data_IF_041194294140
#
_entry.id   IF_041194294140
#
_cell.length_a   1.000
_cell.length_b   1.000
_cell.length_c   1.000
_cell.angle_alpha   90.00
_cell.angle_beta   90.00
_cell.angle_gamma   90.00
#
_symmetry.space_group_name_H-M   'P 1'
#
loop_
_entity.id
_entity.type
_entity.pdbx_description
1 polymer ?
#
# COMPACT_ATOMS: atom_id res chain seq x y z
N UNK A 1 22.33 -3.47 -58.29
CA UNK A 1 21.80 -4.54 -59.31
C UNK A 1 20.89 -5.37 -58.33
N UNK A 2 19.81 -5.18 -58.76
CA UNK A 2 18.28 -6.11 -58.10
C UNK A 2 17.90 -6.08 -56.70
N UNK A 3 17.36 -5.29 -56.39
CA UNK A 3 15.49 -4.98 -56.10
C UNK A 3 15.23 -6.44 -56.35
N UNK A 4 14.84 -7.19 -55.06
CA UNK A 4 13.79 -7.98 -54.73
C UNK A 4 12.80 -7.20 -53.65
N UNK A 5 11.87 -6.39 -53.87
CA UNK A 5 10.67 -6.66 -52.75
C UNK A 5 9.99 -7.46 -52.99
N UNK A 6 9.41 -8.01 -52.18
CA UNK A 6 8.29 -9.16 -52.20
C UNK A 6 7.17 -8.68 -50.81
N UNK A 7 6.26 -8.02 -51.76
CA UNK A 7 4.58 -7.75 -51.16
C UNK A 7 4.84 -6.84 -50.17
N UNK A 8 4.31 -5.17 -50.08
CA UNK A 8 3.72 -4.97 -49.33
C UNK A 8 2.49 -5.16 -49.09
N UNK A 9 1.58 -5.94 -47.99
CA UNK A 9 0.33 -5.86 -48.03
C UNK A 9 -0.37 -4.38 -46.81
N UNK A 10 -0.68 -3.56 -47.43
CA UNK A 10 -1.48 -2.62 -47.27
C UNK A 10 -2.69 -2.50 -46.13
N UNK A 11 -2.70 -2.69 -44.95
CA UNK A 11 -3.61 -3.16 -43.95
C UNK A 11 -3.39 -3.26 -42.34
N UNK A 12 -2.35 -1.87 -41.93
CA UNK A 12 -2.52 -1.66 -40.55
C UNK A 12 -1.87 -0.23 -40.21
N UNK A 13 -2.58 0.53 -40.12
CA UNK A 13 -2.75 1.99 -39.24
C UNK A 13 -1.21 1.69 -39.27
N UNK A 14 -0.98 3.09 -39.57
CA UNK A 14 0.49 3.88 -38.60
C UNK A 14 -0.02 4.99 -37.69
N UNK A 15 0.49 4.09 -36.43
CA UNK A 15 0.76 4.95 -35.17
C UNK A 15 1.44 5.41 -35.77
N UNK A 16 1.70 6.98 -35.43
CA UNK A 16 2.82 8.08 -35.27
C UNK A 16 3.94 7.84 -35.08
N UNK A 17 5.06 8.06 -35.40
CA UNK A 17 6.42 7.84 -34.82
C UNK A 17 6.93 8.53 -33.40
N UNK A 18 7.73 7.78 -32.49
CA UNK A 18 8.62 8.12 -31.78
C UNK A 18 9.47 6.91 -31.33
N UNK A 19 10.62 6.60 -31.93
CA UNK A 19 12.20 6.31 -31.89
C UNK A 19 12.17 5.04 -30.39
N UNK A 20 13.37 4.27 -30.69
CA UNK A 20 13.87 3.42 -29.16
C UNK A 20 14.66 4.71 -28.17
N UNK A 21 13.72 5.14 -27.36
CA UNK A 21 14.94 5.55 -26.31
C UNK A 21 15.83 4.36 -25.71
N UNK A 22 17.37 4.02 -26.20
CA UNK A 22 18.43 3.61 -25.47
C UNK A 22 17.91 4.25 -23.97
N UNK A 23 17.38 3.66 -23.18
CA UNK A 23 17.51 4.06 -21.77
C UNK A 23 19.12 3.19 -21.32
N UNK A 24 19.91 4.00 -21.52
CA UNK A 24 21.63 3.56 -20.73
C UNK A 24 21.14 3.57 -19.36
N UNK A 25 21.49 2.26 -18.68
CA UNK A 25 21.17 2.31 -17.52
C UNK A 25 22.08 2.73 -16.41
N UNK A 26 22.07 4.05 -15.40
CA UNK A 26 22.74 4.41 -14.44
C UNK A 26 23.80 3.45 -13.99
N UNK A 27 24.86 3.09 -13.94
CA UNK A 27 25.50 2.15 -13.29
C UNK A 27 25.87 1.98 -11.46
N UNK A 28 24.62 1.25 -10.95
CA UNK A 28 24.75 1.71 -9.67
C UNK A 28 26.32 0.50 -8.88
N UNK A 29 26.54 1.93 -8.48
CA UNK A 29 27.89 2.00 -7.26
C UNK A 29 27.74 1.21 -5.99
N UNK A 30 27.67 0.12 -6.01
CA UNK A 30 28.13 -0.99 -4.95
C UNK A 30 28.64 -0.55 -3.84
N UNK A 31 27.94 0.16 -2.88
CA UNK A 31 28.58 0.56 -2.04
C UNK A 31 28.81 -0.21 -0.87
N UNK A 32 30.11 -0.82 -1.03
CA UNK A 32 30.72 -2.16 -0.59
C UNK A 32 30.89 -1.03 1.47
N UNK A 33 30.09 -1.55 1.73
CA UNK A 33 29.44 -1.29 3.39
C UNK A 33 30.69 -1.78 4.12
N UNK A 34 31.48 -1.30 5.03
CA UNK A 34 32.23 -2.02 5.69
C UNK A 34 31.72 -2.61 6.60
N UNK A 35 30.96 -3.80 6.34
CA UNK A 35 29.94 -4.69 7.54
C UNK A 35 31.64 -5.76 7.77
N UNK A 36 32.88 -5.58 7.07
CA UNK A 36 33.96 -6.45 7.89
C UNK A 36 35.04 -5.32 8.00
N UNK A 37 34.23 -4.65 9.91
CA UNK A 37 35.66 -4.21 10.25
C UNK A 37 35.01 -3.97 11.74
N UNK A 38 33.97 -4.37 11.84
CA UNK A 38 33.22 -4.09 13.48
C UNK A 38 32.98 -5.43 13.70
N UNK A 39 32.86 -6.74 12.96
CA UNK A 39 32.67 -7.97 13.64
C UNK A 39 33.74 -8.92 13.53
N UNK A 40 35.21 -7.95 13.91
CA UNK A 40 36.07 -9.35 13.89
C UNK A 40 36.99 -8.78 14.92
N UNK A 41 36.33 -7.39 15.69
CA UNK A 41 37.05 -7.54 17.47
C UNK A 41 36.75 -7.38 18.37
N UNK A 42 35.86 -8.53 18.28
CA UNK A 42 35.09 -8.95 19.49
C UNK A 42 34.91 -10.66 19.61
N UNK A 43 35.45 -11.32 19.11
CA UNK A 43 35.80 -12.52 19.60
C UNK A 43 36.89 -13.54 20.11
N UNK A 44 37.32 -12.76 21.26
CA UNK A 44 37.91 -13.40 22.19
C UNK A 44 37.51 -13.56 23.34
N UNK A 45 36.52 -13.94 23.68
CA UNK A 45 35.57 -14.47 24.95
C UNK A 45 34.76 -15.51 24.46
N UNK A 46 35.42 -16.44 24.42
CA UNK A 46 34.73 -18.27 24.50
C UNK A 46 33.76 -18.42 25.96
N UNK A 47 32.29 -18.58 26.43
CA UNK A 47 31.35 -19.23 26.97
C UNK A 47 30.47 -18.85 26.98
N UNK A 48 29.47 -19.65 26.73
CA UNK A 48 28.26 -20.61 26.86
C UNK A 48 26.78 -19.42 27.39
N UNK A 49 25.67 -19.85 26.82
CA UNK A 49 24.30 -19.50 27.05
C UNK A 49 24.15 -18.62 27.83
N UNK A 50 22.66 -18.72 27.23
CA UNK A 50 21.46 -18.13 27.68
C UNK A 50 20.98 -16.40 27.51
N UNK A 51 22.06 -15.82 26.37
CA UNK A 51 21.22 -14.47 26.16
C UNK A 51 21.05 -14.20 24.30
N UNK A 52 19.97 -14.68 24.77
CA UNK A 52 18.72 -14.37 23.30
C UNK A 52 18.92 -12.72 23.25
N UNK A 53 18.66 -12.62 21.82
CA UNK A 53 18.33 -11.11 21.82
C UNK A 53 16.38 -10.51 22.62
N UNK A 54 16.07 -10.65 23.29
CA UNK A 54 14.64 -10.95 23.92
C UNK A 54 14.65 -9.06 23.57
N UNK A 55 15.76 -8.56 23.81
CA UNK A 55 14.71 -6.73 23.74
C UNK A 55 14.46 -6.44 22.04
N UNK A 56 15.24 -7.07 21.22
CA UNK A 56 14.39 -7.34 19.50
C UNK A 56 13.46 -7.80 19.71
N UNK A 57 13.20 -8.81 19.81
CA UNK A 57 11.84 -9.42 20.31
C UNK A 57 10.66 -8.42 20.68
N UNK A 58 10.46 -7.98 21.82
CA UNK A 58 9.51 -7.19 22.24
C UNK A 58 9.28 -5.82 21.14
N UNK A 59 10.01 -5.09 20.80
CA UNK A 59 10.05 -4.20 19.91
C UNK A 59 9.16 -4.82 18.80
N UNK A 60 9.88 -5.72 18.01
CA UNK A 60 9.04 -6.03 17.08
C UNK A 60 7.22 -6.37 17.54
N UNK A 61 7.43 -6.92 18.89
CA UNK A 61 5.52 -7.10 18.82
C UNK A 61 4.76 -6.14 18.88
N UNK A 62 5.90 -5.02 20.00
CA UNK A 62 4.83 -3.33 19.46
C UNK A 62 4.53 -3.08 18.37
N UNK A 63 5.52 -3.24 17.59
CA UNK A 63 5.11 -2.70 16.29
C UNK A 63 4.12 -3.57 15.61
N UNK A 64 4.21 -4.95 15.97
CA UNK A 64 2.60 -5.48 14.88
C UNK A 64 1.59 -5.16 15.86
N UNK A 65 1.45 -4.82 17.12
CA UNK A 65 0.42 -4.76 17.84
C UNK A 65 -0.10 -3.09 17.60
N UNK A 66 0.53 -2.23 17.35
CA UNK A 66 0.48 -1.08 16.48
C UNK A 66 -0.13 -1.43 15.19
N UNK A 67 0.08 -2.18 14.53
CA UNK A 67 -0.29 -2.28 13.24
C UNK A 67 -1.71 -2.87 13.22
N UNK A 68 -1.66 -4.11 13.78
CA UNK A 68 -2.69 -4.76 14.18
C UNK A 68 -3.80 -3.69 14.68
N UNK A 69 -3.71 -2.62 15.93
CA UNK A 69 -4.63 -1.96 16.15
C UNK A 69 -4.81 -0.69 15.13
N UNK A 70 -4.09 -0.31 13.97
CA UNK A 70 -4.43 0.87 13.34
C UNK A 70 -5.67 -0.51 12.10
N UNK A 71 -5.21 -1.52 11.29
CA UNK A 71 -6.06 -2.47 10.65
C UNK A 71 -7.59 -2.42 11.64
N UNK A 72 -7.85 -2.49 12.90
CA UNK A 72 -8.73 -2.90 13.53
C UNK A 72 -9.61 -1.64 13.97
N UNK A 73 -9.05 -0.76 13.50
CA UNK A 73 -10.19 0.76 13.44
C UNK A 73 -10.39 0.81 11.59
N UNK A 74 -9.58 0.80 10.55
CA UNK A 74 -10.20 0.78 9.68
C UNK A 74 -11.29 -0.04 9.53
N UNK A 75 -11.55 -1.30 10.16
CA UNK A 75 -12.75 -2.48 9.90
C UNK A 75 -13.31 -2.16 11.06
N UNK A 76 -13.35 -1.19 11.67
CA UNK A 76 -14.09 -0.53 12.74
C UNK A 76 -15.14 0.11 11.99
N UNK A 77 -14.46 1.27 11.66
CA UNK A 77 -15.26 1.79 10.69
C UNK A 77 -15.50 1.90 9.63
N UNK A 78 -15.60 1.01 8.70
CA UNK A 78 -16.22 0.26 7.72
C UNK A 78 -17.46 -0.80 8.30
N UNK A 79 -17.42 -1.06 9.53
CA UNK A 79 -18.66 -1.93 10.43
C UNK A 79 -19.54 -0.25 10.48
N UNK A 80 -19.05 0.68 11.06
CA UNK A 80 -19.95 1.59 11.55
C UNK A 80 -20.50 2.59 10.53
N UNK A 81 -19.79 2.81 9.38
CA UNK A 81 -20.55 2.98 7.83
C UNK A 81 -21.54 1.97 7.33
N UNK A 82 -21.44 0.60 7.50
CA UNK A 82 -22.18 0.17 6.95
C UNK A 82 -23.87 0.22 7.74
N UNK A 83 -23.44 0.06 8.96
CA UNK A 83 -24.23 0.06 10.05
C UNK A 83 -25.66 1.56 9.83
N UNK A 84 -24.44 2.48 9.68
CA UNK A 84 -25.07 3.53 9.46
C UNK A 84 -25.81 3.83 8.27
N UNK A 85 -25.69 3.37 6.76
CA UNK A 85 -26.24 3.14 5.66
C UNK A 85 -27.68 2.20 5.93
N UNK A 86 -27.18 1.07 6.47
CA UNK A 86 -28.40 0.13 6.93
C UNK A 86 -29.38 0.73 7.84
N UNK A 87 -29.26 1.98 8.87
CA UNK A 87 -29.98 2.80 9.50
C UNK A 87 -30.77 3.51 8.61
N UNK A 88 -30.11 4.26 7.82
CA UNK A 88 -30.69 4.99 6.65
C UNK A 88 -31.55 4.95 5.54
N UNK A 89 -31.43 3.64 5.05
CA UNK A 89 -32.02 2.83 4.31
C UNK A 89 -33.20 2.19 4.88
N UNK A 90 -33.40 2.13 6.20
CA UNK A 90 -34.41 1.76 7.29
C UNK A 90 -34.94 2.95 7.97
N UNK A 91 -34.94 3.89 7.67
CA UNK A 91 -35.77 5.12 8.32
C UNK A 91 -36.90 5.48 7.51
N UNK A 92 -38.04 5.23 8.52
CA UNK A 92 -39.09 6.59 7.40
C UNK A 92 -39.46 7.46 7.79
N UNK A 93 -39.32 8.11 9.41
CA UNK A 93 -39.90 8.87 9.79
C UNK A 93 -39.26 9.99 9.06
N UNK A 94 -39.14 11.03 9.01
CA UNK A 94 -39.41 12.48 8.30
C UNK A 94 -38.13 13.38 8.94
N UNK A 95 -38.28 13.60 9.93
CA UNK A 95 -37.56 13.79 11.10
C UNK A 95 -36.35 13.28 11.43
N UNK A 96 -36.07 12.34 11.20
CA UNK A 96 -35.18 11.20 11.42
C UNK A 96 -33.93 10.99 9.91
N UNK A 97 -34.63 11.23 9.20
CA UNK A 97 -33.85 11.30 7.50
C UNK A 97 -32.52 11.91 7.64
N UNK A 98 -32.71 13.19 8.60
CA UNK A 98 -31.68 14.26 7.90
C UNK A 98 -30.54 14.00 9.18
N UNK A 99 -30.94 13.17 10.65
CA UNK A 99 -30.27 12.42 10.85
C UNK A 99 -29.28 11.52 10.20
N UNK A 100 -29.98 10.60 10.07
CA UNK A 100 -29.47 9.32 9.04
C UNK A 100 -28.35 10.05 8.10
N UNK A 101 -28.89 10.94 7.33
CA UNK A 101 -28.02 11.17 6.27
C UNK A 101 -26.56 11.72 7.05
N UNK A 102 -27.10 12.53 7.95
CA UNK A 102 -25.67 13.03 8.33
C UNK A 102 -24.59 11.71 9.12
N UNK A 103 -25.36 11.21 9.92
CA UNK A 103 -24.82 9.75 10.23
C UNK A 103 -23.73 8.93 9.15
N UNK A 104 -24.80 8.65 8.17
CA UNK A 104 -24.10 7.69 7.45
C UNK A 104 -22.57 8.82 6.69
N UNK A 105 -22.86 9.66 6.45
CA UNK A 105 -22.00 11.03 5.72
C UNK A 105 -20.54 10.59 6.57
N UNK A 106 -20.95 10.84 8.27
CA UNK A 106 -19.93 11.37 9.04
C UNK A 106 -19.58 9.80 9.08
N UNK A 107 -19.48 8.77 9.17
CA UNK A 107 -18.79 7.59 9.51
C UNK A 107 -18.12 6.59 7.91
N UNK A 108 -19.04 7.47 6.98
CA UNK A 108 -18.03 7.32 5.79
C UNK A 108 -16.90 7.86 5.61
N UNK A 109 -17.19 9.43 6.34
CA UNK A 109 -15.60 10.48 5.79
C UNK A 109 -14.72 9.72 7.15
N UNK A 110 -14.96 9.68 8.26
CA UNK A 110 -14.46 8.84 9.06
C UNK A 110 -13.61 7.22 8.48
N UNK A 111 -14.04 6.83 7.75
CA UNK A 111 -13.69 5.25 7.24
C UNK A 111 -12.63 5.83 6.32
N UNK A 112 -12.71 6.32 5.18
CA UNK A 112 -11.88 7.40 4.12
C UNK A 112 -10.78 7.73 4.92
N UNK A 113 -11.15 8.93 6.02
CA UNK A 113 -9.75 9.25 6.00
C UNK A 113 -8.58 8.26 7.38
N UNK A 114 -9.34 7.10 7.47
CA UNK A 114 -8.72 6.12 8.05
C UNK A 114 -7.58 5.20 7.21
N UNK A 115 -8.67 5.35 6.06
CA UNK A 115 -7.41 4.13 4.83
C UNK A 115 -6.48 5.13 4.19
N UNK A 116 -6.81 6.52 4.16
CA UNK A 116 -5.32 7.42 3.44
C UNK A 116 -4.64 7.72 4.61
N UNK A 117 -4.54 7.21 6.03
CA UNK A 117 -3.35 7.02 7.15
C UNK A 117 -3.10 6.26 7.12
N UNK A 118 -3.78 4.84 6.45
CA UNK A 118 -3.06 3.18 6.91
C UNK A 118 -1.88 3.15 5.87
N UNK A 119 -1.66 4.14 4.42
CA UNK A 119 -1.71 3.76 3.22
C UNK A 119 -2.19 2.73 2.18
N UNK A 120 -3.38 2.91 2.84
CA UNK A 120 -3.96 0.97 2.02
C UNK A 120 -4.85 2.03 1.16
N UNK A 121 -5.04 3.23 0.91
CA UNK A 121 -5.84 3.89 -0.20
C UNK A 121 -5.38 3.72 -1.77
N UNK A 122 -5.93 3.30 -2.19
CA UNK A 122 -6.00 3.64 -3.70
C UNK A 122 -7.43 4.14 -4.59
N UNK A 123 -6.44 5.53 -5.02
CA UNK A 123 -7.17 6.67 -5.34
C UNK A 123 -7.65 5.80 -6.83
N UNK A 124 -9.34 6.41 -6.91
CA UNK A 124 -9.45 5.60 -8.62
C UNK A 124 -10.18 4.62 -8.88
N UNK A 125 -11.34 4.07 -7.89
CA UNK A 125 -12.03 2.87 -8.43
C UNK A 125 -13.41 2.57 -7.44
N UNK A 126 -13.43 2.29 -6.53
CA UNK A 126 -13.89 1.61 -4.91
C UNK A 126 -14.87 2.39 -4.55
N UNK A 127 -15.14 3.59 -4.72
CA UNK A 127 -16.62 4.54 -3.96
C UNK A 127 -17.80 4.66 -4.76
N UNK A 128 -17.46 3.49 -6.43
CA UNK A 128 -19.48 3.32 -6.33
C UNK A 128 -19.82 2.65 -5.20
N UNK A 129 -20.60 2.95 -5.13
CA UNK A 129 -21.86 2.81 -4.03
C UNK A 129 -22.82 2.61 -4.78
#
# INVERSE_FOLDING_TARGET
>A
MKKLWNHCDPLVFSEDDVSPVCEKQPAAKKKRFKLFSWLLGALENSSSSEDEPAIAYEQLQAALAERKQRAAQVNKALQDWKAATAFFESVTEPELIDYAVYGMEAAQKRYIYLLKNSGSYKEQRDISV
#
